data_IF_735451295959
#
_entry.id   IF_735451295959
#
_cell.length_a   1.000
_cell.length_b   1.000
_cell.length_c   1.000
_cell.angle_alpha   90.00
_cell.angle_beta   90.00
_cell.angle_gamma   90.00
#
_symmetry.space_group_name_H-M   'P 1'
#
loop_
_entity.id
_entity.type
_entity.pdbx_description
1 polymer ?
#
# COMPACT_ATOMS: atom_id res chain seq x y z
N UNK A 1 -28.59 -6.74 9.69
CA UNK A 1 -27.31 -6.72 9.10
C UNK A 1 -26.49 -7.71 8.76
N UNK A 2 -26.09 -7.98 7.78
CA UNK A 2 -24.76 -8.66 7.75
C UNK A 2 -23.65 -7.85 8.20
N UNK A 3 -22.53 -8.65 8.75
CA UNK A 3 -21.66 -7.74 9.40
C UNK A 3 -20.60 -7.46 8.22
N UNK A 4 -20.18 -6.16 8.04
CA UNK A 4 -19.28 -5.76 7.34
C UNK A 4 -17.74 -6.41 7.79
N UNK A 5 -17.54 -7.07 7.06
CA UNK A 5 -15.70 -7.61 7.19
C UNK A 5 -14.51 -7.55 6.02
N UNK A 6 -13.90 -8.16 6.28
CA UNK A 6 -12.85 -8.60 4.56
C UNK A 6 -13.49 -9.00 4.07
N UNK A 7 -14.08 -9.97 4.03
CA UNK A 7 -14.63 -11.08 2.93
C UNK A 7 -15.94 -10.20 2.12
N UNK A 8 -16.55 -9.81 3.17
CA UNK A 8 -17.52 -8.39 2.32
C UNK A 8 -17.02 -7.66 1.81
N UNK A 9 -15.69 -6.85 1.71
CA UNK A 9 -15.24 -5.77 1.28
C UNK A 9 -14.30 -6.58 0.28
N UNK A 10 -13.56 -7.48 0.30
CA UNK A 10 -13.18 -8.17 -0.61
C UNK A 10 -14.49 -8.78 -2.10
N UNK A 11 -15.52 -8.88 -1.81
CA UNK A 11 -16.86 -9.41 -2.57
C UNK A 11 -17.15 -8.41 -3.21
N UNK A 12 -17.25 -7.20 -3.00
CA UNK A 12 -17.60 -5.78 -3.49
C UNK A 12 -16.50 -5.12 -3.74
N UNK A 13 -15.80 -5.39 -3.73
CA UNK A 13 -14.04 -4.57 -4.30
C UNK A 13 -14.59 -4.16 -5.65
N UNK A 14 -14.67 -3.09 -6.01
CA UNK A 14 -14.45 -2.03 -7.49
C UNK A 14 -13.43 -1.81 -8.30
N UNK A 15 -12.64 -2.94 -8.54
CA UNK A 15 -11.41 -2.87 -9.17
C UNK A 15 -10.68 -1.37 -10.36
N UNK A 16 -12.01 -1.21 -11.03
CA UNK A 16 -12.06 -0.38 -12.28
C UNK A 16 -11.93 0.86 -11.37
N UNK A 17 -12.73 1.29 -9.89
CA UNK A 17 -12.44 2.11 -9.25
C UNK A 17 -11.19 2.14 -8.43
N UNK A 18 -11.08 1.54 -7.83
CA UNK A 18 -9.47 1.24 -7.22
C UNK A 18 -8.54 1.98 -8.01
N UNK A 19 -7.80 1.57 -9.45
CA UNK A 19 -7.63 1.47 -10.37
C UNK A 19 -7.39 3.43 -10.75
N UNK A 20 -8.51 3.82 -10.49
CA UNK A 20 -8.67 5.12 -10.86
C UNK A 20 -8.23 6.21 -9.64
N UNK A 21 -8.22 5.58 -8.14
CA UNK A 21 -7.73 6.24 -7.01
C UNK A 21 -6.09 5.87 -7.21
N UNK A 22 -5.50 4.51 -7.33
CA UNK A 22 -3.85 4.55 -7.17
C UNK A 22 -3.62 4.91 -8.45
N UNK A 23 -3.66 5.12 -9.21
CA UNK A 23 -3.38 5.99 -10.89
C UNK A 23 -2.75 7.16 -10.93
N UNK A 24 -3.30 7.57 -9.98
CA UNK A 24 -2.82 9.19 -9.40
C UNK A 24 -1.62 8.66 -8.46
N UNK A 25 -0.40 9.43 -9.13
CA UNK A 25 0.75 9.84 -7.38
C UNK A 25 0.39 10.54 -6.13
N UNK A 26 0.41 9.43 -5.31
CA UNK A 26 0.24 10.11 -3.86
C UNK A 26 1.34 11.30 -3.33
N UNK A 27 0.45 11.96 -2.60
CA UNK A 27 1.31 13.05 -1.82
C UNK A 27 2.14 11.79 -0.86
N UNK A 28 3.89 12.25 -0.57
CA UNK A 28 4.04 11.33 0.27
C UNK A 28 3.67 11.45 2.10
N UNK A 29 3.01 12.37 2.21
CA UNK A 29 1.92 12.90 3.34
C UNK A 29 0.53 11.83 3.88
N UNK A 30 0.39 11.24 3.18
CA UNK A 30 -1.06 11.00 2.67
C UNK A 30 -1.42 9.38 3.54
N UNK A 31 -1.07 9.43 4.86
CA UNK A 31 -1.10 8.33 5.74
C UNK A 31 -1.79 7.09 5.67
N UNK A 32 -1.80 6.11 5.13
CA UNK A 32 -2.58 4.83 4.75
C UNK A 32 -3.54 5.10 3.81
N UNK A 33 -3.93 6.26 2.54
CA UNK A 33 -4.97 6.45 2.00
C UNK A 33 -5.29 5.52 1.39
N UNK A 34 -4.10 4.43 0.77
CA UNK A 34 -4.70 3.55 0.15
C UNK A 34 -5.64 2.72 0.70
N UNK A 35 -6.04 2.08 1.98
CA UNK A 35 -6.94 1.95 3.28
C UNK A 35 -7.93 2.70 2.54
N UNK A 36 -8.24 3.82 2.86
CA UNK A 36 -8.94 4.29 2.42
C UNK A 36 -9.79 4.18 1.19
N UNK A 37 -9.10 4.18 0.07
CA UNK A 37 -9.15 4.29 -1.42
C UNK A 37 -9.72 2.85 -1.69
N UNK A 38 -9.13 1.47 -0.90
CA UNK A 38 -9.75 0.40 -0.60
C UNK A 38 -11.58 0.51 -0.21
N UNK A 39 -11.30 0.96 1.13
CA UNK A 39 -12.85 0.58 1.51
C UNK A 39 -13.83 1.19 0.70
N UNK A 40 -13.07 2.71 -0.02
CA UNK A 40 -14.14 3.49 -0.67
C UNK A 40 -14.60 2.57 -1.95
N UNK A 41 -13.49 2.04 -2.63
CA UNK A 41 -14.15 0.90 -4.10
C UNK A 41 -14.84 -0.01 -3.46
N UNK A 42 -15.01 -0.07 -2.11
CA UNK A 42 -15.80 -1.44 -1.76
C UNK A 42 -17.75 -0.96 -2.20
N UNK A 43 -17.60 0.30 -1.79
CA UNK A 43 -19.11 1.15 -1.75
C UNK A 43 -19.69 0.79 -2.77
N UNK A 44 -21.30 0.23 -2.94
CA UNK A 44 -22.22 -0.60 -3.31
C UNK A 44 -23.32 0.95 -3.74
N UNK A 45 -24.36 0.25 -4.41
CA UNK A 45 -25.40 0.86 -4.97
C UNK A 45 -26.34 1.68 -3.68
N UNK A 46 -26.25 0.03 -3.07
CA UNK A 46 -27.23 -0.02 -1.60
C UNK A 46 -26.38 0.68 -0.53
N UNK A 47 -25.28 0.45 -0.68
CA UNK A 47 -24.19 1.23 0.80
C UNK A 47 -23.46 1.97 -0.07
N UNK A 48 -23.71 3.06 0.32
CA UNK A 48 -22.68 4.29 -0.01
C UNK A 48 -21.58 4.42 0.48
N UNK A 49 -20.53 5.04 0.53
CA UNK A 49 -19.13 5.00 1.04
C UNK A 49 -19.43 5.50 2.68
N UNK A 50 -19.97 7.24 2.87
CA UNK A 50 -20.21 7.31 3.96
C UNK A 50 -21.17 6.59 4.91
N UNK A 51 -22.03 5.49 4.68
CA UNK A 51 -23.04 4.48 5.11
C UNK A 51 -21.48 3.53 5.30
N UNK A 52 -20.98 3.21 4.16
CA UNK A 52 -19.86 2.31 4.80
C UNK A 52 -18.52 2.17 5.88
N UNK A 53 -18.52 3.40 5.73
CA UNK A 53 -17.62 4.13 6.81
C UNK A 53 -18.16 3.96 8.17
N UNK A 54 -19.68 4.47 8.25
CA UNK A 54 -20.31 5.05 9.28
C UNK A 54 -20.86 3.22 10.03
N UNK A 55 -20.94 2.09 9.19
CA UNK A 55 -21.17 0.68 9.79
C UNK A 55 -19.77 0.49 10.34
N UNK A 56 -18.61 0.62 9.76
CA UNK A 56 -16.92 0.25 9.86
C UNK A 56 -16.62 1.20 11.14
N UNK A 57 -17.20 1.88 11.71
CA UNK A 57 -16.32 3.27 12.96
C UNK A 57 -16.44 1.95 13.82
N UNK A 58 -16.54 1.03 14.18
CA UNK A 58 -16.55 0.22 15.51
C UNK A 58 -15.74 -0.94 15.09
N UNK A 59 -15.49 -1.02 14.23
CA UNK A 59 -15.03 -2.52 13.59
C UNK A 59 -13.41 -1.78 12.27
N UNK A 60 -13.34 -0.51 12.22
CA UNK A 60 -12.21 0.12 11.31
C UNK A 60 -10.58 -0.76 11.58
N UNK A 61 -10.61 -0.08 13.06
CA UNK A 61 -9.11 -1.23 13.65
C UNK A 61 -8.93 -2.05 13.43
N UNK A 62 -9.85 -2.93 13.45
CA UNK A 62 -9.66 -4.69 13.31
C UNK A 62 -9.70 -4.74 11.57
N UNK A 63 -10.16 -4.33 10.73
CA UNK A 63 -9.94 -4.01 9.54
C UNK A 63 -8.99 -3.60 9.24
N UNK A 64 -8.50 -2.56 9.64
CA UNK A 64 -6.98 -2.31 9.00
C UNK A 64 -5.84 -2.86 9.82
N UNK A 65 -5.77 -3.39 11.01
CA UNK A 65 -4.95 -4.30 11.64
C UNK A 65 -4.75 -5.63 11.11
N UNK A 66 -6.14 -6.03 10.13
CA UNK A 66 -6.09 -7.04 9.74
C UNK A 66 -5.24 -7.20 8.35
N UNK A 67 -4.70 -5.57 7.59
CA UNK A 67 -3.73 -5.69 6.75
C UNK A 67 -2.84 -4.78 6.52
N UNK A 68 -2.79 -4.58 7.72
CA UNK A 68 -1.27 -3.70 8.00
C UNK A 68 -0.24 -4.98 7.68
N UNK A 69 -0.19 -6.00 8.06
CA UNK A 69 0.75 -7.06 7.96
C UNK A 69 0.99 -7.78 6.48
N UNK A 70 -0.15 -6.75 5.73
CA UNK A 70 -0.55 -7.38 4.22
C UNK A 70 0.31 -6.37 3.22
N UNK A 71 0.70 -5.14 3.91
CA UNK A 71 1.14 -3.59 3.62
C UNK A 71 2.75 -4.27 3.64
N UNK A 72 3.06 -4.17 4.81
CA UNK A 72 4.64 -5.08 5.21
C UNK A 72 5.10 -6.36 4.60
N UNK A 73 4.33 -7.18 4.74
CA UNK A 73 4.75 -8.14 3.75
C UNK A 73 4.80 -8.14 2.14
N UNK A 74 4.35 -7.00 1.57
CA UNK A 74 3.76 -6.51 0.38
C UNK A 74 2.33 -7.84 -0.40
N UNK A 75 2.18 -8.25 0.33
CA UNK A 75 0.75 -9.03 -0.26
C UNK A 75 -0.37 -8.77 -0.40
N UNK A 76 -0.48 -7.15 0.34
CA UNK A 76 -1.73 -6.20 0.28
C UNK A 76 -2.84 -6.53 -1.39
N UNK A 77 -2.02 -6.09 -2.45
CA UNK A 77 -2.75 -6.32 -4.11
C UNK A 77 -2.57 -7.42 -4.33
N UNK A 78 -2.16 -8.41 -4.15
CA UNK A 78 -2.33 -9.64 -4.13
C UNK A 78 -3.60 -10.38 -3.15
N UNK A 79 -3.83 -9.98 -2.20
CA UNK A 79 -4.86 -9.91 -1.46
C UNK A 79 -6.25 -9.87 -1.62
N UNK A 80 -6.50 -8.18 -1.86
CA UNK A 80 -7.71 -8.06 -2.19
C UNK A 80 -8.13 -8.44 -4.17
N UNK A 81 -7.17 -8.66 -4.18
CA UNK A 81 -7.12 -8.90 -6.30
C UNK A 81 -6.16 -10.06 -6.96
N UNK A 82 -6.58 -11.22 -7.41
CA UNK A 82 -6.03 -11.91 -8.24
C UNK A 82 -6.28 -11.52 -9.73
N UNK A 83 -5.81 -9.77 -9.61
CA UNK A 83 -5.53 -9.17 -10.84
C UNK A 83 -4.18 -8.26 -10.91
N UNK A 84 -3.86 -8.54 -9.60
CA UNK A 84 -1.93 -7.89 -9.12
C UNK A 84 -1.82 -9.76 -8.99
N UNK A 85 -0.35 -9.17 -9.18
CA UNK A 85 1.25 -9.78 -9.44
C UNK A 85 2.11 -8.85 -8.57
N UNK A 86 3.10 -9.57 -7.15
CA UNK A 86 4.28 -8.67 -7.03
C UNK A 86 5.21 -9.27 -8.03
N UNK A 87 5.50 -8.78 -8.52
CA UNK A 87 7.38 -9.09 -9.16
C UNK A 87 8.46 -9.02 -8.82
N UNK A 88 8.77 -7.96 -7.40
CA UNK A 88 10.12 -7.91 -6.54
C UNK A 88 9.25 -7.05 -5.53
N UNK A 89 9.85 -7.54 -4.49
CA UNK A 89 9.92 -7.15 -3.18
C UNK A 89 11.27 -6.72 -2.28
N UNK A 90 11.52 -5.41 -1.97
CA UNK A 90 13.00 -5.08 -1.40
C UNK A 90 12.65 -4.46 -0.59
N UNK A 91 13.37 -4.91 1.05
CA UNK A 91 13.35 -4.27 2.41
C UNK A 91 14.42 -3.30 2.30
N UNK A 92 14.32 -2.10 2.41
CA UNK A 92 15.81 -1.60 2.86
C UNK A 92 15.77 -0.84 4.61
N UNK A 93 16.30 -1.18 4.99
CA UNK A 93 17.19 -0.76 6.49
C UNK A 93 17.78 0.09 6.93
N UNK A 94 17.19 1.33 7.83
CA UNK A 94 18.52 2.13 8.13
C UNK A 94 19.28 1.61 8.95
N UNK A 95 20.10 1.90 8.21
CA UNK A 95 22.01 1.41 8.88
C UNK A 95 22.64 2.51 9.69
N UNK A 96 23.50 1.69 10.67
CA UNK A 96 23.87 2.07 11.78
C UNK A 96 23.67 1.55 13.26
N UNK A 97 24.03 1.78 14.08
CA UNK A 97 24.02 1.82 15.75
C UNK A 97 23.00 2.71 16.30
N UNK A 98 21.43 2.61 15.67
CA UNK A 98 20.68 3.11 16.14
C UNK A 98 19.58 2.72 17.34
N UNK A 99 18.83 3.10 18.12
CA UNK A 99 18.08 2.10 19.00
C UNK A 99 17.11 1.67 18.32
N UNK A 100 16.69 -0.04 18.33
CA UNK A 100 15.95 -0.59 17.25
C UNK A 100 15.23 -0.25 17.27
N UNK A 101 14.49 0.51 18.61
CA UNK A 101 12.84 1.35 18.30
C UNK A 101 12.61 2.31 17.36
N UNK A 102 13.97 3.11 17.42
CA UNK A 102 13.71 4.21 16.28
C UNK A 102 14.13 4.04 15.01
N UNK A 103 14.21 2.91 14.49
CA UNK A 103 14.98 2.65 13.16
C UNK A 103 13.66 2.56 12.54
N UNK A 104 13.85 3.45 10.95
CA UNK A 104 12.71 3.12 10.03
C UNK A 104 13.43 2.43 9.16
N UNK A 105 12.08 1.69 8.35
CA UNK A 105 12.30 0.93 6.94
C UNK A 105 11.49 1.50 6.41
N UNK A 106 11.72 0.56 4.89
CA UNK A 106 10.84 0.63 3.82
C UNK A 106 10.61 -0.90 2.98
N UNK A 107 9.72 -1.35 2.66
CA UNK A 107 8.98 -2.16 1.92
C UNK A 107 8.80 -1.92 0.83
N UNK A 108 9.62 -1.75 -0.50
CA UNK A 108 9.67 -1.21 -1.74
C UNK A 108 8.83 -2.39 -2.48
N UNK A 109 7.51 -1.78 -3.45
CA UNK A 109 7.00 -3.32 -4.26
C UNK A 109 6.82 -2.87 -5.74
N UNK A 110 7.88 -3.75 -6.35
CA UNK A 110 7.17 -3.57 -7.80
C UNK A 110 6.00 -4.98 -7.88
N UNK A 111 4.55 -4.21 -8.65
CA UNK A 111 3.10 -5.00 -8.82
C UNK A 111 2.52 -4.67 -10.21
N UNK A 112 2.38 -5.81 -10.62
CA UNK A 112 1.82 -5.59 -12.33
C UNK A 112 0.24 -5.94 -12.22
N UNK A 113 -0.46 -5.29 -12.98
CA UNK A 113 -2.28 -5.32 -13.03
C UNK A 113 -2.60 -5.69 -14.41
N UNK A 114 -3.38 -7.13 -14.30
CA UNK A 114 -3.53 -7.32 -15.36
C UNK A 114 -4.72 -6.52 -16.17
N UNK A 115 -5.22 -5.96 -15.02
CA UNK A 115 -6.22 -5.38 -15.66
C UNK A 115 -6.33 -3.88 -16.83
N UNK A 116 -5.14 -3.15 -16.18
CA UNK A 116 -4.54 -1.85 -16.79
C UNK A 116 -3.65 -2.18 -17.98
N UNK A 117 -3.02 -3.06 -17.96
CA UNK A 117 -1.55 -3.81 -18.09
C UNK A 117 -0.54 -2.44 -17.59
N UNK A 118 -0.44 -2.34 -16.40
CA UNK A 118 0.71 -1.03 -16.02
C UNK A 118 1.83 -2.08 -14.62
N UNK A 119 2.77 -1.41 -14.37
CA UNK A 119 3.27 -1.39 -13.53
C UNK A 119 3.29 -0.56 -12.21
N UNK A 120 3.10 -1.27 -11.05
CA UNK A 120 2.82 0.20 -10.14
C UNK A 120 4.20 0.13 -8.85
N UNK A 121 4.82 1.08 -8.82
CA UNK A 121 6.08 1.21 -7.70
C UNK A 121 4.73 1.13 -6.36
N UNK A 122 4.83 0.67 -5.22
CA UNK A 122 4.41 0.38 -3.76
C UNK A 122 5.51 1.42 -2.57
N UNK A 123 5.29 1.35 -2.48
CA UNK A 123 6.14 1.95 -0.98
C UNK A 123 5.90 2.06 0.31
N UNK A 124 5.98 0.73 1.30
CA UNK A 124 5.64 1.02 2.55
C UNK A 124 6.43 1.77 3.67
N UNK A 125 6.30 2.28 4.02
CA UNK A 125 7.49 3.48 5.17
C UNK A 125 6.59 2.54 6.50
N UNK A 126 7.50 1.97 7.48
CA UNK A 126 7.68 1.60 8.53
C UNK A 126 8.53 2.16 9.68
N UNK A 127 7.68 2.88 11.01
CA UNK A 127 8.59 3.27 12.09
C UNK A 127 8.50 2.29 12.97
N UNK A 128 9.28 2.02 14.00
CA UNK A 128 8.94 1.02 15.15
C UNK A 128 7.24 1.53 15.62
N UNK A 129 7.37 2.30 16.52
CA UNK A 129 6.05 3.18 16.66
C UNK A 129 4.95 3.35 16.16
N UNK A 130 4.79 2.67 14.94
CA UNK A 130 3.77 2.58 13.49
C UNK A 130 2.87 3.93 13.77
N UNK A 131 3.05 4.74 14.65
CA UNK A 131 2.14 5.93 14.50
C UNK A 131 1.95 6.76 13.18
N UNK A 132 3.26 6.63 12.61
CA UNK A 132 3.51 7.23 11.12
C UNK A 132 3.83 6.51 9.76
N UNK A 133 3.25 5.43 10.08
CA UNK A 133 3.51 4.38 8.79
C UNK A 133 2.84 4.67 7.74
N UNK A 134 3.42 4.20 6.31
CA UNK A 134 2.27 5.02 5.10
C UNK A 134 2.76 3.94 4.14
N UNK A 135 1.43 3.52 3.62
CA UNK A 135 1.69 2.88 2.00
C UNK A 135 1.03 3.64 0.63
N UNK A 136 2.35 4.04 -0.04
CA UNK A 136 2.10 4.96 -0.86
C UNK A 136 2.59 4.08 -2.69
N UNK A 137 1.87 4.96 -3.58
CA UNK A 137 1.63 4.23 -5.00
C UNK A 137 2.92 5.38 -5.43
N UNK A 138 4.19 5.25 -5.61
CA UNK A 138 5.02 5.98 -5.91
C UNK A 138 5.08 6.43 -7.69
N UNK A 139 4.97 5.52 -8.04
CA UNK A 139 4.87 5.80 -9.71
C UNK A 139 4.48 4.68 -10.18
N UNK A 140 3.54 5.03 -11.27
CA UNK A 140 2.96 3.77 -12.19
C UNK A 140 3.69 3.80 -14.33
N UNK A 141 4.08 2.79 -14.83
CA UNK A 141 4.70 2.41 -15.65
C UNK A 141 3.67 1.34 -16.42
N UNK A 142 3.54 1.86 -17.86
CA UNK A 142 3.31 1.11 -18.96
C UNK A 142 4.32 -0.11 -19.41
N UNK A 143 5.56 0.29 -19.05
CA UNK A 143 6.84 -0.56 -19.98
C UNK A 143 7.14 -1.36 -18.31
N UNK A 144 7.49 -2.42 -18.66
CA UNK A 144 7.97 -3.24 -17.38
C UNK A 144 9.91 -3.17 -17.14
N UNK A 145 10.33 -2.98 -17.97
CA UNK A 145 11.90 -2.73 -18.07
C UNK A 145 12.06 -1.28 -17.46
N UNK A 146 11.43 -0.57 -17.83
CA UNK A 146 11.35 1.20 -16.98
C UNK A 146 10.98 0.78 -15.49
N UNK A 147 9.88 0.33 -15.40
CA UNK A 147 9.54 -0.19 -13.99
C UNK A 147 10.38 -0.83 -13.11
N UNK A 148 11.12 -1.72 -13.52
CA UNK A 148 12.69 -2.21 -12.89
C UNK A 148 13.42 -0.74 -12.66
N UNK A 149 14.09 -0.26 -14.09
CA UNK A 149 15.31 0.66 -14.20
C UNK A 149 14.69 1.81 -13.16
N UNK A 150 13.24 1.77 -12.73
CA UNK A 150 13.09 3.12 -12.23
C UNK A 150 12.93 2.36 -10.37
N UNK A 151 12.93 1.24 -10.68
CA UNK A 151 12.68 0.73 -9.05
C UNK A 151 14.06 0.66 -8.40
N UNK A 152 15.49 0.20 -9.49
CA UNK A 152 16.78 0.09 -8.86
C UNK A 152 17.57 1.55 -8.37
N UNK A 153 16.77 2.62 -9.12
CA UNK A 153 17.27 3.72 -8.85
C UNK A 153 16.81 4.39 -7.81
N UNK A 154 15.41 4.22 -7.03
CA UNK A 154 14.71 4.30 -6.32
C UNK A 154 15.33 3.34 -4.78
N UNK A 155 15.80 2.39 -5.26
CA UNK A 155 16.38 1.33 -4.06
C UNK A 155 17.74 2.32 -3.81
N UNK A 156 18.68 2.31 -4.47
CA UNK A 156 19.68 3.01 -4.60
C UNK A 156 19.67 4.31 -3.85
N UNK A 157 18.54 5.12 -4.06
CA UNK A 157 18.24 6.46 -3.43
C UNK A 157 18.22 6.17 -2.04
N UNK A 158 17.23 5.25 -1.72
CA UNK A 158 16.59 5.13 -0.48
C UNK A 158 17.75 4.66 0.50
N UNK A 159 18.68 4.01 -0.08
CA UNK A 159 19.81 3.72 1.11
C UNK A 159 20.99 4.53 1.14
N UNK A 160 20.97 5.07 0.16
CA UNK A 160 22.09 6.33 0.33
C UNK A 160 20.94 7.47 0.87
N UNK A 161 20.03 7.46 1.37
CA UNK A 161 18.79 8.55 1.93
C UNK A 161 19.19 7.73 3.71
N UNK A 162 19.06 6.41 3.91
CA UNK A 162 19.92 5.80 5.05
C UNK A 162 20.83 6.14 5.66
N UNK A 163 21.90 6.03 4.81
CA UNK A 163 23.31 5.94 5.37
C UNK A 163 23.82 7.13 5.31
N UNK A 164 23.35 8.45 5.01
CA UNK A 164 23.57 9.63 5.71
C UNK A 164 22.38 10.06 7.12
N UNK A 165 21.73 9.44 7.32
CA UNK A 165 20.97 9.44 8.51
C UNK A 165 21.40 8.71 9.84
N UNK A 166 22.16 7.92 9.78
CA UNK A 166 22.56 6.81 10.36
C UNK A 166 24.35 7.68 10.92
N UNK A 167 24.63 8.42 10.63
CA UNK A 167 26.23 9.30 10.86
C UNK A 167 25.83 10.67 12.11
#
# INVERSE_FOLDING_TARGET
>A
MNKINISYLKKNFNLKKFLKFIGKPSGIEENFKIYHDFIDSCATKEIKSDQLWNILDNQKESIMWSLAPKFMDGKFFTFISKNFKVLELCKITEAGDIDPSLKEYYYVQLISSKMDNKYYLASYHGKYTTINDSYNIIKSFKNKQKAYDFLDVYILKKEDEFAKSGR
#
